data_IF_731808821655
#
_entry.id   IF_731808821655
#
_cell.length_a   1.000
_cell.length_b   1.000
_cell.length_c   1.000
_cell.angle_alpha   90.00
_cell.angle_beta   90.00
_cell.angle_gamma   90.00
#
_symmetry.space_group_name_H-M   'P 1'
#
loop_
_entity.id
_entity.type
_entity.pdbx_description
1 polymer ?
#
# COMPACT_ATOMS: atom_id res chain seq x y z
N UNK A 1 38.72 -27.23 9.20
CA UNK A 1 37.56 -27.19 8.61
C UNK A 1 36.64 -26.28 9.91
N UNK A 2 36.60 -24.46 9.60
CA UNK A 2 36.30 -23.59 10.41
C UNK A 2 34.73 -23.40 9.91
N UNK A 3 33.55 -24.41 11.02
CA UNK A 3 32.08 -23.73 10.22
C UNK A 3 31.99 -22.45 10.67
N UNK A 4 31.53 -21.59 9.34
CA UNK A 4 30.67 -20.60 9.13
C UNK A 4 29.64 -19.72 10.21
N UNK A 5 30.24 -19.65 11.36
CA UNK A 5 28.92 -19.38 12.49
C UNK A 5 28.32 -17.90 11.35
N UNK A 6 26.70 -18.65 11.45
CA UNK A 6 25.60 -17.54 10.85
C UNK A 6 25.19 -16.60 11.98
N UNK A 7 26.29 -15.22 11.75
CA UNK A 7 25.61 -14.43 13.16
C UNK A 7 23.96 -14.26 12.98
N UNK A 8 22.59 -14.85 13.52
CA UNK A 8 20.94 -14.38 13.10
C UNK A 8 21.61 -13.26 13.73
N UNK A 9 21.18 -12.37 12.78
CA UNK A 9 21.40 -10.17 13.03
C UNK A 9 20.09 -10.63 13.66
N UNK A 10 19.79 -10.21 14.95
CA UNK A 10 18.52 -9.92 15.72
C UNK A 10 17.68 -9.18 15.22
N UNK A 11 16.73 -9.87 14.49
CA UNK A 11 15.24 -8.90 14.07
C UNK A 11 15.26 -7.85 14.75
N UNK A 12 14.73 -6.59 14.45
CA UNK A 12 14.54 -5.89 15.67
C UNK A 12 12.92 -6.17 15.65
N UNK A 13 12.47 -6.01 16.87
CA UNK A 13 11.00 -5.97 16.91
C UNK A 13 10.01 -5.47 16.52
N UNK A 14 10.33 -4.38 16.16
CA UNK A 14 9.36 -3.17 14.52
C UNK A 14 9.33 -4.14 13.75
N UNK A 15 10.31 -4.42 13.12
CA UNK A 15 9.94 -5.56 11.55
C UNK A 15 8.97 -6.50 11.90
N UNK A 16 9.31 -7.31 12.81
CA UNK A 16 8.62 -8.91 13.36
C UNK A 16 6.59 -8.07 13.23
N UNK A 17 6.44 -6.44 14.01
CA UNK A 17 5.24 -6.46 14.40
C UNK A 17 4.51 -5.90 13.11
N UNK A 18 5.61 -5.49 11.76
CA UNK A 18 4.83 -4.68 10.93
C UNK A 18 4.47 -6.08 9.79
N UNK A 19 5.35 -7.26 10.14
CA UNK A 19 5.28 -8.41 9.18
C UNK A 19 3.80 -9.16 9.56
N UNK A 20 3.46 -8.73 11.18
CA UNK A 20 2.34 -9.11 11.38
C UNK A 20 0.91 -8.61 10.81
N UNK A 21 1.28 -7.20 11.25
CA UNK A 21 -0.17 -6.21 10.55
C UNK A 21 -0.25 -6.36 9.23
N UNK A 22 0.77 -6.60 8.46
CA UNK A 22 0.85 -6.47 6.42
C UNK A 22 -0.35 -7.93 6.92
N UNK A 23 0.18 -9.19 7.41
CA UNK A 23 -0.35 -10.42 7.36
C UNK A 23 -1.54 -10.61 7.70
N UNK A 24 -1.73 -10.38 8.22
CA UNK A 24 -2.92 -9.68 9.45
C UNK A 24 -4.25 -9.08 8.92
N UNK A 25 -3.70 -7.70 8.01
CA UNK A 25 -4.98 -7.17 6.79
C UNK A 25 -5.13 -7.78 5.49
N UNK A 26 -4.29 -8.71 5.09
CA UNK A 26 -4.15 -9.51 3.86
C UNK A 26 -5.40 -10.36 4.23
N UNK A 27 -5.15 -11.16 5.56
CA UNK A 27 -5.88 -12.26 6.13
C UNK A 27 -7.46 -11.73 6.32
N UNK A 28 -7.81 -10.45 7.22
CA UNK A 28 -9.17 -9.43 7.30
C UNK A 28 -9.71 -9.50 6.22
N UNK A 29 -9.16 -8.60 4.78
CA UNK A 29 -9.10 -8.64 3.69
C UNK A 29 -9.90 -9.68 2.66
N UNK A 30 -9.08 -11.13 2.92
CA UNK A 30 -9.82 -12.64 2.83
C UNK A 30 -11.09 -12.91 3.07
N UNK A 31 -10.93 -13.01 4.53
CA UNK A 31 -12.22 -12.87 5.21
C UNK A 31 -13.35 -12.46 5.01
N UNK A 32 -13.09 -11.08 4.50
CA UNK A 32 -14.38 -10.22 4.29
C UNK A 32 -14.67 -10.68 3.25
N UNK A 33 -13.98 -11.67 1.89
CA UNK A 33 -14.85 -12.27 0.80
C UNK A 33 -15.84 -13.22 1.31
N UNK A 34 -15.55 -13.97 2.34
CA UNK A 34 -16.29 -14.76 2.94
C UNK A 34 -17.68 -14.40 3.73
N UNK A 35 -17.59 -13.29 4.35
CA UNK A 35 -18.69 -13.45 5.56
C UNK A 35 -19.69 -12.56 4.93
N UNK A 36 -19.20 -11.73 3.92
CA UNK A 36 -20.27 -10.92 3.15
C UNK A 36 -21.67 -11.74 2.73
N UNK A 37 -22.66 -11.28 2.50
CA UNK A 37 -24.02 -12.14 1.82
C UNK A 37 -23.34 -12.75 0.69
N UNK A 38 -24.21 -13.75 0.58
CA UNK A 38 -24.02 -14.43 -0.60
C UNK A 38 -24.31 -13.58 -2.14
N UNK A 39 -23.45 -14.00 -2.89
CA UNK A 39 -23.53 -12.91 -4.23
C UNK A 39 -24.53 -13.14 -4.90
N UNK A 40 -25.25 -12.25 -5.32
CA UNK A 40 -26.66 -12.47 -5.84
C UNK A 40 -26.33 -12.33 -7.23
N UNK A 41 -24.83 -12.41 -8.19
CA UNK A 41 -24.59 -12.49 -9.25
C UNK A 41 -23.28 -12.85 -9.73
N UNK A 42 -22.65 -13.11 -10.97
CA UNK A 42 -21.26 -13.61 -11.70
C UNK A 42 -20.52 -11.99 -11.49
N UNK A 43 -21.30 -11.43 -11.78
CA UNK A 43 -20.83 -9.87 -12.20
C UNK A 43 -20.51 -9.07 -10.58
N UNK A 44 -21.27 -9.57 -9.59
CA UNK A 44 -21.04 -9.26 -8.14
C UNK A 44 -19.58 -10.23 -7.52
N UNK A 45 -19.68 -11.11 -8.02
CA UNK A 45 -17.98 -11.95 -7.51
C UNK A 45 -17.12 -11.53 -8.23
N UNK A 46 -16.83 -11.25 -9.58
CA UNK A 46 -15.91 -10.55 -10.30
C UNK A 46 -15.39 -9.16 -9.45
N UNK A 47 -16.33 -8.38 -9.19
CA UNK A 47 -15.87 -7.21 -8.50
C UNK A 47 -15.33 -7.52 -7.21
N UNK A 48 -15.43 -8.18 -6.60
CA UNK A 48 -15.40 -8.69 -5.15
C UNK A 48 -13.90 -9.04 -5.00
N UNK A 49 -13.40 -10.29 -6.19
CA UNK A 49 -12.67 -10.68 -6.52
C UNK A 49 -11.21 -9.86 -6.76
N UNK A 50 -11.69 -8.89 -7.77
CA UNK A 50 -10.93 -8.14 -8.29
C UNK A 50 -10.59 -6.82 -7.39
N UNK A 51 -11.23 -6.48 -6.25
CA UNK A 51 -11.35 -5.33 -5.43
C UNK A 51 -10.48 -6.14 -4.11
N UNK A 52 -10.53 -7.59 -4.11
CA UNK A 52 -9.70 -8.24 -2.98
C UNK A 52 -8.32 -8.20 -3.50
N UNK A 53 -8.02 -8.81 -4.91
CA UNK A 53 -6.98 -9.06 -6.02
C UNK A 53 -5.82 -7.52 -5.86
N UNK A 54 -6.84 -6.53 -6.53
CA UNK A 54 -6.34 -5.38 -6.06
C UNK A 54 -5.48 -4.65 -4.97
N UNK A 55 -6.02 -4.68 -3.57
CA UNK A 55 -5.82 -4.32 -2.31
C UNK A 55 -4.79 -5.28 -1.84
N UNK A 56 -5.03 -6.60 -2.18
CA UNK A 56 -3.95 -7.39 -1.86
C UNK A 56 -2.33 -7.18 -2.12
N UNK A 57 -2.68 -6.95 -3.72
CA UNK A 57 -1.29 -6.44 -4.71
C UNK A 57 -0.92 -5.09 -4.48
N UNK A 58 -1.47 -4.77 -3.89
CA UNK A 58 -1.32 -3.06 -3.15
C UNK A 58 -0.63 -3.08 -1.48
N UNK A 59 -0.79 -4.14 -0.84
CA UNK A 59 0.01 -4.30 0.10
C UNK A 59 0.87 -5.19 0.60
N UNK A 60 0.92 -6.24 -0.39
CA UNK A 60 1.80 -6.77 -1.06
C UNK A 60 2.88 -6.17 -1.45
N UNK A 61 3.08 -5.40 -2.44
CA UNK A 61 3.73 -4.00 -3.07
C UNK A 61 4.28 -3.44 -1.71
N UNK A 62 3.67 -3.25 -1.31
CA UNK A 62 4.28 -1.63 -0.47
C UNK A 62 4.84 -2.65 1.07
N UNK A 63 4.84 -3.54 1.30
CA UNK A 63 5.65 -4.50 2.50
C UNK A 63 6.54 -4.77 1.64
N UNK A 64 6.70 -5.48 0.78
CA UNK A 64 8.31 -5.70 0.02
C UNK A 64 8.99 -3.95 -0.03
N UNK A 65 8.49 -3.29 -0.28
CA UNK A 65 8.97 -1.85 -0.48
C UNK A 65 9.49 -1.79 0.89
N UNK A 66 8.77 -2.08 1.58
CA UNK A 66 8.71 -1.63 3.25
C UNK A 66 10.22 -2.24 3.11
N UNK A 67 9.94 -3.26 3.73
CA UNK A 67 11.16 -4.19 4.22
C UNK A 67 12.44 -4.52 3.50
N UNK A 68 12.04 -4.03 2.11
CA UNK A 68 13.67 -3.76 1.58
C UNK A 68 14.26 -2.03 2.01
N UNK A 69 13.65 -1.45 2.62
CA UNK A 69 14.28 0.10 3.28
C UNK A 69 14.22 -0.37 4.02
N UNK A 70 13.89 -0.88 5.21
CA UNK A 70 14.19 -1.22 7.00
C UNK A 70 15.60 -1.79 6.78
N UNK A 71 15.83 -2.46 5.67
CA UNK A 71 16.87 -3.99 5.70
C UNK A 71 17.96 -2.99 5.82
N UNK A 72 17.89 -2.44 5.12
CA UNK A 72 19.68 -1.13 5.09
C UNK A 72 19.21 0.64 6.03
N UNK A 73 18.13 0.62 7.06
CA UNK A 73 18.05 2.00 7.56
C UNK A 73 19.03 1.71 8.73
N UNK A 74 19.67 2.59 8.45
CA UNK A 74 20.96 2.74 9.83
C UNK A 74 21.07 2.81 11.08
N UNK A 75 20.01 3.21 11.33
CA UNK A 75 19.90 3.75 12.61
C UNK A 75 18.16 3.78 13.14
N UNK A 76 17.60 3.26 14.53
CA UNK A 76 15.70 3.80 14.69
C UNK A 76 16.43 5.20 14.84
N UNK A 77 15.38 6.19 14.79
CA UNK A 77 15.06 7.52 15.32
C UNK A 77 13.27 7.40 15.45
N UNK A 78 13.26 8.27 16.43
CA UNK A 78 11.97 8.85 16.80
C UNK A 78 10.97 9.44 16.01
N UNK A 79 11.38 9.81 15.03
CA UNK A 79 10.33 9.91 13.90
C UNK A 79 10.63 8.62 12.58
N UNK A 80 10.90 7.57 12.50
CA UNK A 80 11.25 6.58 11.44
C UNK A 80 10.48 5.62 12.71
N UNK A 81 10.10 5.57 13.81
CA UNK A 81 9.60 4.66 14.67
C UNK A 81 7.82 5.83 14.78
N UNK A 82 7.99 6.89 14.93
CA UNK A 82 6.10 7.49 14.63
C UNK A 82 5.89 7.15 13.09
N UNK A 83 6.42 7.54 12.15
CA UNK A 83 6.16 7.18 10.27
C UNK A 83 5.89 5.45 10.47
N UNK A 84 7.05 5.06 11.26
CA UNK A 84 5.96 3.66 11.03
C UNK A 84 4.71 3.38 12.07
N UNK A 85 4.79 3.61 13.31
CA UNK A 85 3.38 3.78 14.05
C UNK A 85 2.18 4.02 13.31
N UNK A 86 2.73 5.31 12.41
CA UNK A 86 1.11 5.54 11.17
C UNK A 86 1.23 4.54 10.62
N UNK A 87 2.01 4.38 9.71
CA UNK A 87 2.10 3.44 8.57
C UNK A 87 1.44 2.16 8.44
N UNK A 88 1.46 1.43 10.00
CA UNK A 88 1.26 0.33 10.67
C UNK A 88 -0.46 0.70 10.82
N UNK A 89 -0.88 1.85 10.95
CA UNK A 89 -2.92 2.36 11.45
C UNK A 89 -2.95 2.28 10.28
N UNK A 90 -2.49 2.93 8.93
CA UNK A 90 -3.02 2.96 7.86
C UNK A 90 -2.97 2.00 7.12
N UNK A 91 -2.27 0.94 6.98
CA UNK A 91 -2.20 -0.25 6.86
C UNK A 91 -3.37 -1.66 7.05
N UNK A 92 -3.53 -1.15 8.60
CA UNK A 92 -4.90 -1.81 9.27
C UNK A 92 -5.45 -1.31 8.75
N UNK A 93 -6.16 -0.15 8.77
CA UNK A 93 -7.83 0.39 7.80
C UNK A 93 -7.98 0.12 6.65
N UNK A 94 -6.46 -0.69 5.39
CA UNK A 94 -7.17 -0.32 4.09
C UNK A 94 -8.41 -1.60 3.88
N UNK A 95 -8.05 -2.98 4.67
CA UNK A 95 -9.60 -3.72 4.52
C UNK A 95 -10.91 -3.26 4.99
N UNK A 96 -10.95 -2.37 5.61
CA UNK A 96 -12.21 -1.73 6.51
C UNK A 96 -12.52 -0.71 5.54
N UNK A 97 -11.44 0.36 4.63
CA UNK A 97 -11.99 1.21 4.23
C UNK A 97 -11.91 0.73 2.31
N UNK A 98 -11.60 -0.36 2.05
CA UNK A 98 -12.15 -0.82 1.13
C UNK A 98 -13.69 -1.74 1.30
N UNK A 99 -14.13 -2.70 2.47
CA UNK A 99 -14.99 -2.97 2.19
C UNK A 99 -16.11 -2.32 2.08
N UNK A 100 -15.94 -0.54 2.70
CA UNK A 100 -17.12 0.98 2.58
C UNK A 100 -17.19 0.88 0.72
N UNK A 101 -16.08 0.97 0.79
CA UNK A 101 -15.67 1.36 -1.50
C UNK A 101 -16.39 0.18 -2.12
N UNK A 102 -16.70 -1.19 -1.69
CA UNK A 102 -16.49 -2.17 -2.42
C UNK A 102 -17.94 -3.18 -2.08
N UNK A 103 -18.42 -3.24 -0.81
CA UNK A 103 -19.19 -4.69 -0.69
C UNK A 103 -20.81 -2.96 -0.16
N UNK A 104 -21.77 -3.52 -0.54
CA UNK A 104 -22.95 -2.91 -0.17
C UNK A 104 -23.77 -3.44 0.58
N UNK A 105 -24.00 -2.48 1.43
CA UNK A 105 -24.71 -3.04 2.62
C UNK A 105 -26.30 -2.82 2.34
N UNK A 106 -26.42 -4.28 2.33
CA UNK A 106 -28.48 -4.39 1.89
C UNK A 106 -29.04 -3.82 2.90
N UNK A 107 -28.69 -3.29 4.08
CA UNK A 107 -29.81 -2.56 4.81
C UNK A 107 -29.90 -1.01 4.85
N UNK A 108 -28.91 -0.60 3.87
CA UNK A 108 -29.26 0.80 3.27
C UNK A 108 -29.83 1.13 2.07
N UNK A 109 -30.41 2.07 1.77
CA UNK A 109 -31.02 2.74 0.33
C UNK A 109 -29.70 3.16 -0.59
N UNK A 110 -29.91 2.92 -2.38
CA UNK A 110 -28.71 3.34 -2.87
C UNK A 110 -28.41 4.20 -2.74
N UNK A 111 -29.01 5.50 -2.41
CA UNK A 111 -28.74 6.89 -2.27
C UNK A 111 -27.64 6.74 -0.80
N UNK A 112 -27.98 6.69 -0.05
CA UNK A 112 -27.38 6.22 1.44
C UNK A 112 -25.90 5.70 1.62
N UNK A 113 -25.92 4.38 0.27
CA UNK A 113 -24.85 3.90 0.48
C UNK A 113 -24.13 4.58 -1.02
N UNK A 114 -24.17 5.27 -1.23
CA UNK A 114 -23.34 6.08 -1.81
C UNK A 114 -22.89 7.34 -1.45
N UNK A 115 -23.46 8.12 -0.53
CA UNK A 115 -22.69 8.80 0.08
C UNK A 115 -21.46 8.06 1.15
N UNK A 116 -21.67 7.03 1.75
CA UNK A 116 -20.72 6.30 2.50
C UNK A 116 -19.64 5.61 1.96
N UNK A 117 -20.01 5.26 0.32
CA UNK A 117 -19.16 4.72 -0.62
C UNK A 117 -18.02 5.61 -0.99
N UNK A 118 -18.58 6.89 -1.68
CA UNK A 118 -17.85 8.35 -1.71
C UNK A 118 -16.83 8.87 -0.51
N UNK A 119 -17.46 8.80 0.94
CA UNK A 119 -16.30 9.51 1.77
C UNK A 119 -15.62 8.31 1.83
N UNK A 120 -16.40 6.90 1.76
CA UNK A 120 -15.11 5.74 2.46
C UNK A 120 -13.46 5.99 1.24
N UNK A 121 -14.07 6.27 -0.37
CA UNK A 121 -13.64 6.27 -1.50
C UNK A 121 -12.35 7.55 -1.18
N UNK A 122 -12.66 8.62 -0.51
CA UNK A 122 -11.72 9.57 -0.36
C UNK A 122 -10.85 9.17 0.22
N UNK A 123 -11.44 8.66 1.73
CA UNK A 123 -10.12 8.23 2.72
C UNK A 123 -9.52 7.23 2.10
N UNK A 124 -10.22 6.35 1.36
CA UNK A 124 -8.94 5.71 1.13
C UNK A 124 -8.14 6.10 0.21
N UNK A 125 -8.23 6.70 -0.91
CA UNK A 125 -6.60 7.30 -1.95
C UNK A 125 -6.49 8.24 -0.73
N UNK A 126 -6.80 8.69 0.43
CA UNK A 126 -6.22 9.59 1.14
C UNK A 126 -4.75 8.39 1.95
N UNK A 127 -5.04 7.38 2.37
CA UNK A 127 -4.53 6.19 2.81
C UNK A 127 -3.60 5.76 2.42
N UNK A 128 -3.55 5.09 0.80
CA UNK A 128 -2.89 4.55 -0.24
C UNK A 128 -1.86 5.91 -0.18
N UNK A 129 -2.31 7.03 -0.54
CA UNK A 129 -1.04 8.02 -0.93
C UNK A 129 -0.73 8.39 0.82
N UNK A 130 -0.73 8.43 1.19
CA UNK A 130 -0.59 8.51 3.08
C UNK A 130 0.80 7.48 3.06
N UNK A 131 0.40 6.06 2.66
CA UNK A 131 1.36 4.98 3.28
C UNK A 131 2.71 5.48 1.70
N UNK A 132 1.93 5.84 0.46
CA UNK A 132 3.22 5.90 -0.44
C UNK A 132 4.13 7.00 -0.34
N UNK A 133 3.43 8.53 0.57
CA UNK A 133 4.49 9.36 1.25
C UNK A 133 5.26 8.89 2.76
N UNK A 134 5.02 8.07 3.25
CA UNK A 134 6.31 7.55 4.41
C UNK A 134 7.00 6.95 3.52
N UNK A 135 6.26 5.86 2.91
CA UNK A 135 7.75 5.40 2.23
C UNK A 135 8.67 5.97 1.08
N UNK A 136 8.33 7.02 0.55
CA UNK A 136 8.84 7.76 -0.18
C UNK A 136 9.99 8.48 0.83
N UNK A 137 9.44 9.04 1.97
CA UNK A 137 10.13 9.68 3.20
C UNK A 137 11.22 8.46 4.02
N UNK A 138 10.98 7.54 3.98
CA UNK A 138 12.23 6.31 3.93
C UNK A 138 12.95 6.33 3.61
N UNK A 139 13.04 6.73 1.86
CA UNK A 139 14.12 6.50 0.67
C UNK A 139 14.53 7.54 0.94
N UNK A 140 14.04 8.68 1.38
CA UNK A 140 14.65 10.19 1.84
C UNK A 140 15.49 10.06 2.83
N UNK A 141 15.12 9.60 3.87
CA UNK A 141 16.09 9.36 5.03
C UNK A 141 17.57 8.22 4.68
N UNK A 142 17.14 7.32 4.22
CA UNK A 142 18.10 6.49 3.34
C UNK A 142 19.73 7.19 2.98
N UNK A 143 18.58 8.11 1.71
CA UNK A 143 19.02 8.90 0.42
C UNK A 143 20.82 9.72 1.30
N UNK A 144 19.94 10.36 2.60
CA UNK A 144 20.75 11.43 2.84
C UNK A 144 22.23 11.20 3.97
N UNK A 145 21.51 9.45 5.09
CA UNK A 145 22.31 9.50 6.13
C UNK A 145 23.15 8.48 4.98
N UNK A 146 23.33 7.75 4.46
CA UNK A 146 24.04 6.88 3.49
C UNK A 146 25.07 7.58 2.71
N UNK A 147 26.21 9.28 2.85
CA UNK A 147 26.48 9.93 2.13
C UNK A 147 28.01 9.86 2.44
N UNK A 148 28.10 8.31 3.77
CA UNK A 148 29.63 8.51 3.63
C UNK A 148 30.16 6.98 3.90
N UNK A 149 29.01 5.96 3.49
CA UNK A 149 29.25 3.96 4.07
C UNK A 149 28.45 3.41 3.15
N UNK A 150 27.80 4.27 1.88
CA UNK A 150 27.26 2.94 1.10
C UNK A 150 27.60 3.41 -0.36
N UNK A 151 27.76 2.25 -1.44
CA UNK A 151 28.34 1.82 -2.84
C UNK A 151 27.36 3.33 -3.13
N UNK A 152 27.69 4.46 -4.26
CA UNK A 152 26.79 5.42 -4.59
C UNK A 152 25.77 4.92 -5.53
N UNK A 153 25.63 3.67 -6.00
CA UNK A 153 24.79 3.20 -7.06
C UNK A 153 23.37 2.53 -5.85
N UNK A 154 23.46 2.77 -4.81
CA UNK A 154 22.41 2.06 -3.96
C UNK A 154 21.63 3.61 -3.47
N UNK A 155 22.28 4.57 -3.11
CA UNK A 155 22.28 5.87 -2.93
C UNK A 155 21.37 6.38 -4.05
N UNK A 156 21.90 6.03 -5.21
CA UNK A 156 21.05 6.54 -6.74
C UNK A 156 19.95 5.67 -6.70
N UNK A 157 19.67 4.19 -6.29
CA UNK A 157 18.63 3.97 -6.38
C UNK A 157 17.31 4.06 -5.36
N UNK A 158 17.95 4.58 -3.84
CA UNK A 158 17.06 5.32 -3.15
C UNK A 158 16.15 7.12 -3.43
N UNK A 159 17.13 7.38 -4.17
CA UNK A 159 16.77 8.69 -4.56
C UNK A 159 15.69 8.36 -5.58
N UNK A 160 15.49 7.33 -6.85
CA UNK A 160 14.39 6.72 -7.71
C UNK A 160 13.51 6.79 -7.10
N UNK A 161 13.18 5.68 -5.80
CA UNK A 161 12.33 5.24 -4.81
C UNK A 161 11.40 6.25 -4.26
N UNK A 162 12.40 6.94 -3.80
CA UNK A 162 11.97 8.38 -3.13
C UNK A 162 11.06 8.87 -4.13
N UNK A 163 11.51 9.65 -5.12
CA UNK A 163 11.09 10.74 -6.17
C UNK A 163 9.87 9.38 -7.17
N UNK A 164 9.84 8.30 -7.26
CA UNK A 164 8.63 7.73 -7.75
C UNK A 164 7.73 6.90 -6.65
N UNK A 165 7.93 7.14 -5.47
CA UNK A 165 6.82 7.00 -4.45
C UNK A 165 6.11 8.37 -4.18
N UNK A 166 6.87 9.82 -3.78
CA UNK A 166 6.21 10.87 -3.82
C UNK A 166 5.64 11.19 -5.23
N UNK A 167 5.86 11.07 -6.16
CA UNK A 167 4.85 11.01 -7.53
C UNK A 167 3.91 10.65 -7.66
N UNK A 168 4.39 8.52 -7.09
CA UNK A 168 2.38 8.52 -6.83
C UNK A 168 1.88 8.51 -6.14
N UNK A 169 2.53 9.04 -4.56
CA UNK A 169 1.43 9.66 -3.89
C UNK A 169 0.60 10.90 -4.16
N UNK A 170 1.19 11.79 -4.97
CA UNK A 170 0.33 12.75 -5.82
C UNK A 170 -0.72 12.20 -6.83
N UNK A 171 -0.22 11.31 -7.20
CA UNK A 171 -1.22 11.13 -8.18
C UNK A 171 -2.41 10.47 -7.92
N UNK A 172 -2.36 9.38 -6.86
CA UNK A 172 -3.40 9.09 -5.88
C UNK A 172 -4.19 10.15 -5.25
N UNK A 173 -3.48 11.10 -4.88
CA UNK A 173 -4.04 12.51 -4.42
C UNK A 173 -4.94 13.20 -5.77
N UNK A 174 -4.11 12.87 -6.60
CA UNK A 174 -5.41 13.50 -7.92
C UNK A 174 -6.31 13.39 -8.30
N UNK A 175 -6.84 11.62 -7.93
CA UNK A 175 -7.36 11.21 -8.04
C UNK A 175 -8.80 11.31 -6.91
N UNK A 176 -8.47 12.84 -5.72
CA UNK A 176 -9.48 12.61 -5.24
C UNK A 176 -10.68 14.48 -6.17
N UNK A 177 -10.05 14.61 -6.90
CA UNK A 177 -10.34 15.93 -7.74
C UNK A 177 -11.96 15.41 -8.30
N UNK A 178 -12.40 16.34 -8.41
CA UNK A 178 -14.15 16.32 -8.77
C UNK A 178 -14.34 15.28 -10.06
N UNK A 179 -13.19 15.91 -10.82
CA UNK A 179 -13.18 15.33 -12.29
C UNK A 179 -13.48 13.86 -12.43
N UNK A 180 -12.41 13.37 -11.23
CA UNK A 180 -12.63 11.95 -11.49
C UNK A 180 -13.83 11.15 -10.87
N UNK A 181 -14.74 11.80 -10.41
CA UNK A 181 -15.65 11.28 -9.68
C UNK A 181 -17.09 10.77 -10.97
N UNK A 182 -16.96 11.84 -11.84
CA UNK A 182 -18.57 11.33 -12.58
C UNK A 182 -17.74 10.49 -14.13
N UNK A 183 -16.34 10.42 -14.05
CA UNK A 183 -15.61 9.22 -14.88
C UNK A 183 -15.82 8.29 -15.28
N UNK A 184 -16.34 7.84 -15.52
CA UNK A 184 -15.97 5.89 -15.45
C UNK A 184 -15.83 5.24 -17.00
N UNK A 185 -15.14 4.53 -17.34
CA UNK A 185 -14.33 3.76 -18.23
C UNK A 185 -14.65 2.58 -18.19
N UNK A 186 -15.55 2.00 -19.44
CA UNK A 186 -16.01 0.19 -18.74
C UNK A 186 -16.99 0.12 -17.54
N UNK A 187 -18.01 1.01 -17.27
CA UNK A 187 -18.58 0.89 -15.84
C UNK A 187 -18.05 1.16 -14.54
N UNK A 188 -16.42 1.24 -14.64
CA UNK A 188 -15.76 1.11 -13.56
C UNK A 188 -15.39 2.86 -13.39
N UNK A 189 -15.15 3.65 -12.28
CA UNK A 189 -14.83 4.90 -11.92
C UNK A 189 -13.21 4.62 -12.58
N UNK A 190 -12.81 6.16 -12.77
CA UNK A 190 -11.62 6.49 -13.11
C UNK A 190 -10.24 6.19 -12.03
N UNK A 191 -11.39 6.74 -10.87
CA UNK A 191 -10.07 6.41 -9.40
C UNK A 191 -9.49 5.05 -9.51
N UNK A 192 -10.52 4.39 -9.58
CA UNK A 192 -9.94 2.51 -9.74
C UNK A 192 -8.82 2.74 -10.09
N UNK A 193 -8.39 2.41 -11.45
CA UNK A 193 -7.25 2.68 -12.24
C UNK A 193 -6.55 3.60 -12.10
N UNK A 194 -6.52 4.59 -12.02
CA UNK A 194 -5.00 5.66 -11.05
C UNK A 194 -5.03 4.83 -9.82
N UNK A 195 -5.31 4.06 -8.92
CA UNK A 195 -5.12 3.62 -7.73
C UNK A 195 -3.98 2.28 -8.11
N UNK A 196 -4.14 1.65 -9.23
CA UNK A 196 -3.63 0.42 -9.66
C UNK A 196 -1.98 0.81 -10.32
N UNK A 197 -2.03 2.48 -10.51
CA UNK A 197 -0.53 2.91 -10.79
C UNK A 197 0.56 2.46 -9.91
N UNK A 198 0.54 2.72 -8.84
CA UNK A 198 1.66 2.05 -8.10
C UNK A 198 2.16 1.04 -8.08
N UNK A 199 1.06 0.12 -8.22
CA UNK A 199 1.48 -1.55 -8.53
C UNK A 199 1.76 -1.50 -9.74
N UNK A 200 1.34 -1.44 -10.78
CA UNK A 200 2.22 -1.62 -12.40
C UNK A 200 3.51 -0.69 -12.27
N UNK A 201 3.58 0.50 -11.47
CA UNK A 201 5.10 1.23 -11.56
C UNK A 201 6.00 0.17 -10.91
N UNK A 202 5.73 -0.37 -10.18
CA UNK A 202 6.41 -1.17 -9.27
C UNK A 202 7.06 -2.44 -9.67
N UNK A 203 5.88 -3.37 -10.16
CA UNK A 203 6.45 -4.16 -11.13
C UNK A 203 7.11 -4.13 -12.27
N UNK A 204 7.15 -3.18 -13.03
CA UNK A 204 7.73 -2.81 -14.11
C UNK A 204 9.64 -2.30 -13.64
N UNK A 205 9.43 -1.73 -12.68
CA UNK A 205 10.83 -1.60 -12.18
C UNK A 205 11.47 -2.80 -12.12
N UNK A 206 10.53 -3.39 -10.99
CA UNK A 206 11.11 -4.61 -10.32
C UNK A 206 12.08 -5.35 -11.68
N UNK A 207 10.97 -5.72 -12.96
CA UNK A 207 11.66 -6.36 -13.65
C UNK A 207 12.48 -6.54 -14.65
N UNK A 208 12.88 -4.75 -14.76
CA UNK A 208 13.99 -3.86 -15.76
C UNK A 208 14.56 -4.22 -14.79
N UNK A 209 15.01 -3.78 -13.37
CA UNK A 209 16.18 -4.27 -13.03
C UNK A 209 16.04 -6.06 -12.86
N UNK A 210 15.77 -6.74 -12.83
CA UNK A 210 16.15 -8.42 -12.31
C UNK A 210 16.99 -8.64 -14.27
N UNK A 211 16.94 -7.70 -14.74
CA UNK A 211 17.78 -7.93 -16.41
C UNK A 211 18.79 -7.08 -16.02
#
# INVERSE_FOLDING_TARGET
>A
MAQAQGYARPRPKIETLVDLIFGLSLSIGAVALITVSAPSSTAEINRRLLAFIFTASFLITNWMVYTYQMSVLPVETNFVIYMNVVMLILVATVPYLLYNVEFANPSLTPQEYSVIQDYASSLFAVDLAAILAILASFSHIISIEEKRLVAPALAKSFRQSRNVQAILSVIVLISLAPVFWDLSIFGVQLRLYIWAIPIIVYWIRRSVQSR
#
